data_IF_896835797157
#
_entry.id   IF_896835797157
#
_cell.length_a   1.000
_cell.length_b   1.000
_cell.length_c   1.000
_cell.angle_alpha   90.00
_cell.angle_beta   90.00
_cell.angle_gamma   90.00
#
_symmetry.space_group_name_H-M   'P 1'
#
loop_
_entity.id
_entity.type
_entity.pdbx_description
1 polymer ?
#
# COMPACT_ATOMS: atom_id res chain seq x y z
N UNK A 1 -1.58 -3.36 -11.65
CA UNK A 1 -2.48 -4.80 -11.67
C UNK A 1 -1.98 -5.61 -12.41
N UNK A 2 -2.09 -5.82 -13.65
CA UNK A 2 -1.15 -6.98 -14.20
C UNK A 2 0.04 -7.61 -13.89
N UNK A 3 1.19 -6.77 -13.76
CA UNK A 3 1.85 -7.65 -13.11
C UNK A 3 2.27 -8.33 -12.32
N UNK A 4 0.86 -8.27 -11.42
CA UNK A 4 0.95 -9.00 -10.08
C UNK A 4 0.23 -10.47 -10.64
N UNK A 5 -0.90 -10.25 -11.32
CA UNK A 5 -1.33 -11.48 -11.83
C UNK A 5 -0.65 -12.41 -12.73
N UNK A 6 0.25 -11.82 -13.17
CA UNK A 6 1.43 -12.56 -14.36
C UNK A 6 2.56 -13.12 -13.29
N UNK A 7 3.46 -12.52 -12.26
CA UNK A 7 3.53 -13.10 -11.40
C UNK A 7 3.14 -14.24 -11.13
N UNK A 8 1.97 -14.12 -10.04
CA UNK A 8 0.86 -15.50 -9.78
C UNK A 8 0.85 -16.35 -10.76
N UNK A 9 0.82 -16.58 -11.93
CA UNK A 9 0.56 -17.28 -13.05
C UNK A 9 1.72 -18.10 -13.29
N UNK A 10 3.08 -17.26 -13.20
CA UNK A 10 4.22 -17.85 -13.32
C UNK A 10 4.44 -18.61 -12.30
N UNK A 11 4.07 -18.43 -11.04
CA UNK A 11 4.74 -19.28 -9.74
C UNK A 11 3.73 -20.54 -9.74
N UNK A 12 2.35 -20.47 -10.25
CA UNK A 12 1.83 -21.24 -10.34
C UNK A 12 1.90 -22.58 -11.21
N UNK A 13 2.97 -22.03 -12.40
CA UNK A 13 3.26 -23.09 -13.44
C UNK A 13 4.79 -23.53 -12.48
N UNK A 14 4.99 -23.16 -11.92
CA UNK A 14 6.23 -24.07 -11.30
C UNK A 14 6.18 -24.73 -9.78
N UNK A 15 4.99 -25.07 -9.53
CA UNK A 15 4.88 -25.77 -8.37
C UNK A 15 5.90 -25.44 -6.87
N UNK A 16 6.45 -24.32 -7.13
CA UNK A 16 6.95 -23.56 -5.90
C UNK A 16 6.09 -23.17 -4.53
N UNK A 17 6.65 -23.40 -3.84
CA UNK A 17 5.89 -22.34 -2.16
C UNK A 17 6.01 -21.06 -2.45
N UNK A 18 5.46 -20.10 -2.41
CA UNK A 18 5.23 -18.85 -2.02
C UNK A 18 5.64 -18.09 -0.93
N UNK A 19 6.11 -17.54 -0.77
CA UNK A 19 5.80 -16.30 0.74
C UNK A 19 4.98 -15.32 -0.09
N UNK A 20 3.48 -15.80 -0.02
CA UNK A 20 2.27 -14.66 -0.39
C UNK A 20 2.35 -13.56 0.09
N UNK A 21 2.90 -12.70 1.59
CA UNK A 21 3.24 -11.86 2.54
C UNK A 21 3.72 -10.86 1.84
N UNK A 22 5.12 -11.68 1.25
CA UNK A 22 5.93 -10.91 1.03
C UNK A 22 5.94 -10.37 -0.55
N UNK A 23 4.89 -10.94 -1.51
CA UNK A 23 4.88 -11.17 -2.92
C UNK A 23 3.62 -9.88 -2.69
N UNK A 24 3.21 -10.00 -1.63
CA UNK A 24 1.67 -8.88 -1.54
C UNK A 24 1.87 -7.74 -0.82
N UNK A 25 3.28 -7.76 0.06
CA UNK A 25 3.69 -6.48 0.76
C UNK A 25 4.55 -5.77 -0.36
N UNK A 26 5.02 -6.04 -1.44
CA UNK A 26 6.17 -5.75 -2.47
C UNK A 26 5.10 -5.55 -3.32
N UNK A 27 3.52 -5.40 -3.64
CA UNK A 27 2.86 -5.34 -4.95
C UNK A 27 1.96 -3.66 -4.13
N UNK A 28 1.59 -3.83 -2.56
CA UNK A 28 1.09 -2.91 -2.07
C UNK A 28 1.81 -1.31 -1.66
N UNK A 29 3.80 -2.31 -2.00
CA UNK A 29 4.21 -0.74 -1.80
C UNK A 29 4.32 -0.08 -3.46
N UNK A 30 4.60 -0.77 -4.40
CA UNK A 30 4.38 -0.33 -6.08
C UNK A 30 2.84 0.34 -5.67
N UNK A 31 1.75 0.19 -4.95
CA UNK A 31 0.63 0.88 -4.71
C UNK A 31 0.75 2.37 -4.82
N UNK A 32 1.08 2.01 -3.22
CA UNK A 32 1.68 2.87 -2.24
C UNK A 32 2.73 3.73 -2.73
N UNK A 33 3.60 3.87 -3.79
CA UNK A 33 4.36 4.82 -4.44
C UNK A 33 3.84 5.53 -5.46
N UNK A 34 3.03 4.76 -6.01
CA UNK A 34 1.87 5.49 -7.60
C UNK A 34 1.08 6.32 -6.51
N UNK A 35 0.24 6.34 -5.40
CA UNK A 35 -1.04 6.70 -4.85
C UNK A 35 -0.21 8.12 -4.20
N UNK A 36 0.99 7.79 -3.66
CA UNK A 36 1.81 9.16 -3.00
C UNK A 36 2.56 9.82 -4.18
N UNK A 37 3.00 9.45 -4.99
CA UNK A 37 3.94 10.12 -5.66
C UNK A 37 3.88 10.14 -7.27
N UNK A 38 2.81 9.06 -7.44
CA UNK A 38 2.28 8.89 -9.30
C UNK A 38 3.47 8.41 -9.93
N UNK A 39 4.73 7.42 -9.35
CA UNK A 39 5.46 6.97 -9.90
C UNK A 39 5.62 5.26 -9.99
N UNK A 40 5.50 4.44 -10.43
CA UNK A 40 6.18 3.45 -10.30
C UNK A 40 7.42 2.84 -9.91
N UNK A 41 7.97 2.44 -9.15
CA UNK A 41 9.46 2.14 -8.73
C UNK A 41 9.68 1.81 -9.37
N UNK A 42 9.11 0.37 -10.57
CA UNK A 42 9.70 -0.30 -11.49
C UNK A 42 10.28 0.04 -12.25
N UNK A 43 9.54 1.19 -13.02
CA UNK A 43 9.99 1.80 -14.05
C UNK A 43 11.08 2.56 -14.01
N UNK A 44 11.50 2.84 -12.73
CA UNK A 44 12.71 4.11 -12.88
C UNK A 44 14.47 3.54 -12.53
N UNK A 45 14.22 2.21 -13.01
CA UNK A 45 15.59 1.36 -12.54
C UNK A 45 16.14 1.97 -10.98
N UNK A 46 15.22 2.03 -9.94
CA UNK A 46 15.44 1.90 -8.80
C UNK A 46 15.53 0.48 -8.47
N UNK A 47 15.81 -0.68 -8.78
CA UNK A 47 15.91 -1.81 -8.39
C UNK A 47 16.60 -1.94 -7.84
N UNK A 48 17.90 -1.23 -7.14
CA UNK A 48 19.04 -1.21 -6.33
C UNK A 48 18.40 -0.49 -4.40
N UNK A 49 17.54 0.66 -4.72
CA UNK A 49 17.01 1.17 -4.15
C UNK A 49 15.66 0.76 -3.59
N UNK A 50 14.62 0.24 -4.19
CA UNK A 50 13.46 -0.86 -4.01
C UNK A 50 12.98 -1.50 -2.50
N UNK A 51 14.16 -2.49 -2.59
CA UNK A 51 14.24 -3.17 -1.07
C UNK A 51 14.56 -2.22 0.09
N UNK A 52 15.81 -1.07 -0.40
CA UNK A 52 16.31 -0.23 0.52
C UNK A 52 14.68 0.44 1.31
N UNK A 53 14.37 1.05 0.38
CA UNK A 53 13.16 2.03 0.56
C UNK A 53 11.95 1.25 1.49
N UNK A 54 11.65 -0.08 0.69
CA UNK A 54 10.57 -1.07 1.06
C UNK A 54 11.31 -1.35 3.06
N UNK A 55 12.57 -1.61 3.02
CA UNK A 55 13.12 -2.26 4.30
C UNK A 55 13.34 -1.16 5.58
N UNK A 56 13.64 -0.02 4.88
CA UNK A 56 13.50 1.53 5.77
C UNK A 56 11.88 1.67 5.95
N UNK A 57 11.28 1.62 5.17
CA UNK A 57 9.52 1.78 5.99
C UNK A 57 9.55 0.79 6.90
N UNK A 58 9.31 -0.18 6.70
CA UNK A 58 9.48 -1.52 7.76
C UNK A 58 10.53 -1.41 9.31
N UNK A 59 11.13 -0.92 8.63
CA UNK A 59 12.60 -0.25 9.97
C UNK A 59 11.46 0.62 11.08
N UNK A 60 11.01 1.15 10.16
CA UNK A 60 10.14 2.89 10.62
C UNK A 60 9.36 2.50 11.32
N UNK A 61 8.70 1.45 10.91
CA UNK A 61 7.13 0.93 11.09
C UNK A 61 7.40 0.27 12.58
N UNK A 62 8.35 -0.61 12.66
CA UNK A 62 8.66 -1.78 13.58
C UNK A 62 9.31 -0.65 14.82
N UNK A 63 10.19 0.30 14.79
CA UNK A 63 10.40 1.46 15.55
C UNK A 63 9.48 2.70 16.26
N UNK A 64 8.50 2.95 14.90
CA UNK A 64 7.43 3.76 15.84
C UNK A 64 6.68 2.56 16.63
N UNK A 65 6.07 1.42 16.20
CA UNK A 65 5.22 0.70 16.97
C UNK A 65 6.10 0.19 18.15
N UNK A 66 7.40 0.25 18.03
CA UNK A 66 7.67 0.09 19.63
C UNK A 66 7.83 1.14 20.72
N UNK A 67 8.07 1.86 19.52
CA UNK A 67 7.38 3.56 21.10
C UNK A 67 6.37 3.32 21.78
N UNK A 68 5.56 3.14 20.71
CA UNK A 68 4.10 2.73 21.67
C UNK A 68 3.88 1.77 22.70
N UNK A 69 4.86 0.48 22.56
CA UNK A 69 4.73 -0.26 23.69
C UNK A 69 5.97 -0.24 24.89
N UNK A 70 7.15 0.23 24.77
CA UNK A 70 8.08 0.64 25.58
C UNK A 70 7.58 2.34 26.04
N UNK A 71 8.26 1.93 27.15
CA UNK A 71 8.11 2.97 28.53
C UNK A 71 9.08 3.81 27.50
N UNK A 72 8.62 5.34 27.47
CA UNK A 72 9.44 6.36 27.26
C UNK A 72 11.21 6.90 27.42
N UNK A 73 11.33 6.00 29.05
CA UNK A 73 12.81 5.83 28.76
C UNK A 73 13.54 5.11 28.49
N UNK A 74 12.85 4.03 27.84
CA UNK A 74 13.75 3.18 27.34
C UNK A 74 13.99 3.45 25.32
N UNK A 75 13.02 3.79 24.75
CA UNK A 75 13.34 3.93 23.79
C UNK A 75 14.10 5.88 23.56
N UNK A 76 14.20 6.34 24.66
CA UNK A 76 14.91 7.32 24.71
C UNK A 76 16.31 7.49 25.00
N UNK A 77 16.71 6.28 25.79
CA UNK A 77 17.51 5.36 26.29
C UNK A 77 18.82 5.29 24.73
N UNK A 78 17.92 4.40 23.95
CA UNK A 78 18.09 3.56 22.47
C UNK A 78 18.62 4.95 21.67
N UNK A 79 17.46 5.64 21.51
CA UNK A 79 17.93 7.31 20.74
C UNK A 79 19.48 7.57 20.97
N UNK A 80 19.42 8.04 22.36
CA UNK A 80 20.85 8.87 23.03
C UNK A 80 21.81 8.18 23.09
N UNK A 81 22.18 6.68 23.31
CA UNK A 81 22.62 5.87 22.66
C UNK A 81 23.54 5.17 21.37
N UNK A 82 22.33 5.64 20.41
CA UNK A 82 22.31 5.35 18.98
C UNK A 82 21.95 4.17 18.95
N UNK A 83 21.59 2.94 19.06
CA UNK A 83 21.47 1.71 19.47
C UNK A 83 20.19 1.69 18.78
N UNK A 84 20.03 -0.53 18.65
CA UNK A 84 18.09 -0.60 18.59
C UNK A 84 17.83 0.44 17.62
N UNK A 85 16.19 0.07 18.09
CA UNK A 85 15.04 0.49 16.80
C UNK A 85 14.99 1.97 16.20
N UNK A 86 15.98 2.84 17.34
CA UNK A 86 15.71 4.03 17.17
C UNK A 86 17.06 4.50 16.00
N UNK A 87 18.27 3.69 16.47
CA UNK A 87 19.20 3.75 15.20
C UNK A 87 18.29 3.36 13.84
N UNK A 88 18.06 2.57 13.61
CA UNK A 88 17.14 1.66 12.87
C UNK A 88 16.34 2.78 11.90
N UNK A 89 15.56 3.45 13.01
CA UNK A 89 14.61 4.54 12.35
C UNK A 89 15.56 5.37 11.98
N UNK A 90 16.71 5.97 12.57
CA UNK A 90 17.36 7.22 12.02
C UNK A 90 17.60 7.09 10.77
N UNK A 91 18.22 5.82 10.52
CA UNK A 91 19.39 5.30 9.46
C UNK A 91 17.96 5.03 8.18
N UNK A 92 16.81 4.51 8.71
CA UNK A 92 15.86 4.75 8.00
C UNK A 92 15.43 5.76 7.49
N UNK A 93 15.16 6.96 8.18
CA UNK A 93 14.79 8.14 8.03
C UNK A 93 15.45 8.95 7.02
N UNK A 94 17.32 8.87 7.12
CA UNK A 94 17.43 9.63 6.07
C UNK A 94 17.80 8.94 4.78
N UNK A 95 17.35 8.14 4.54
CA UNK A 95 17.50 7.25 3.66
C UNK A 95 15.63 7.27 2.85
N UNK A 96 14.66 7.26 3.36
CA UNK A 96 13.44 8.09 3.17
C UNK A 96 12.96 9.59 2.94
N UNK A 97 14.39 10.10 3.73
CA UNK A 97 14.20 11.55 3.36
C UNK A 97 14.67 12.35 2.05
N UNK A 98 16.07 11.18 1.84
CA UNK A 98 16.41 11.55 0.36
C UNK A 98 15.87 10.93 -1.00
N UNK A 99 15.45 9.54 -1.00
CA UNK A 99 14.36 9.09 -1.98
C UNK A 99 13.24 10.28 -1.81
N UNK A 100 12.39 10.99 -0.58
CA UNK A 100 11.55 11.95 -1.19
C UNK A 100 11.81 13.12 -1.73
N UNK A 101 12.68 13.65 -1.41
CA UNK A 101 13.42 14.79 -2.16
C UNK A 101 13.90 14.67 -3.59
N UNK A 102 14.15 13.28 -3.83
CA UNK A 102 14.23 12.75 -5.11
C UNK A 102 12.63 12.79 -6.22
N UNK A 103 11.68 12.25 -5.29
CA UNK A 103 10.63 12.13 -5.95
C UNK A 103 9.70 13.35 -6.34
N UNK A 104 10.02 14.36 -5.46
CA UNK A 104 8.72 15.52 -5.17
C UNK A 104 9.80 16.57 -6.08
N UNK A 105 10.96 16.54 -6.22
CA UNK A 105 11.84 17.04 -7.15
C UNK A 105 11.35 16.84 -8.93
N UNK A 106 11.50 15.76 -9.07
CA UNK A 106 10.86 14.85 -10.39
C UNK A 106 9.62 15.16 -10.83
N UNK A 107 8.53 15.35 -9.62
CA UNK A 107 7.02 15.90 -10.12
C UNK A 107 6.90 17.28 -10.09
N UNK A 108 7.79 18.13 -9.31
CA UNK A 108 8.08 19.50 -10.14
C UNK A 108 8.08 19.87 -10.86
N UNK A 109 9.30 19.26 -11.77
CA UNK A 109 10.13 19.52 -13.16
C UNK A 109 8.63 18.99 -13.87
N UNK A 110 8.25 17.84 -13.99
CA UNK A 110 7.43 16.87 -14.94
C UNK A 110 6.26 18.48 -14.61
N UNK A 111 5.95 19.16 -13.57
CA UNK A 111 4.25 19.87 -13.63
C UNK A 111 4.88 21.43 -14.30
N UNK A 112 6.20 21.72 -14.06
CA UNK A 112 6.69 22.61 -15.23
C UNK A 112 6.67 22.81 -16.34
N UNK A 113 6.78 21.20 -16.74
CA UNK A 113 7.09 21.36 -18.50
C UNK A 113 5.81 20.46 -18.78
N UNK A 114 4.90 20.36 -18.25
CA UNK A 114 3.06 20.66 -18.70
C UNK A 114 2.97 21.86 -19.27
N UNK A 115 2.35 22.20 -20.06
CA UNK A 115 1.67 23.75 -21.14
C UNK A 115 0.17 23.51 -20.70
N UNK A 116 -0.65 22.77 -20.24
CA UNK A 116 -2.01 22.84 -20.27
C UNK A 116 -2.48 22.07 -19.12
N UNK A 117 -3.43 22.49 -18.50
CA UNK A 117 -3.79 21.63 -16.63
C UNK A 117 -5.16 20.52 -17.84
N UNK A 118 -5.44 20.72 -18.63
CA UNK A 118 -6.66 20.00 -19.73
C UNK A 118 -6.41 18.58 -20.16
N UNK A 119 -4.57 18.36 -19.71
CA UNK A 119 -4.26 17.17 -19.78
C UNK A 119 -4.30 16.01 -18.77
N UNK A 120 -4.94 16.49 -17.49
CA UNK A 120 -5.16 15.70 -16.29
C UNK A 120 -6.00 14.54 -16.13
N UNK A 121 -5.38 13.32 -16.58
CA UNK A 121 -5.78 11.94 -16.72
C UNK A 121 -5.62 12.17 -14.78
N UNK A 122 -6.44 12.10 -14.00
CA UNK A 122 -6.57 12.63 -12.68
C UNK A 122 -5.96 11.13 -11.67
N UNK A 123 -4.83 10.20 -12.27
CA UNK A 123 -4.47 9.54 -11.42
C UNK A 123 -4.02 9.80 -9.98
N UNK A 124 -4.76 9.57 -9.13
CA UNK A 124 -4.73 10.15 -7.47
C UNK A 124 -3.78 10.05 -7.12
N UNK A 125 -2.79 10.81 -7.27
CA UNK A 125 -1.34 11.20 -6.03
C UNK A 125 -1.29 12.25 -5.54
N UNK A 126 -0.94 12.16 -4.11
CA UNK A 126 -1.05 13.47 -3.14
C UNK A 126 -0.01 14.43 -3.54
N UNK A 127 1.10 13.70 -4.01
CA UNK A 127 2.03 15.21 -4.40
C UNK A 127 1.29 15.73 -5.70
N UNK A 128 0.59 15.92 -6.67
CA UNK A 128 0.07 16.18 -8.05
C UNK A 128 -1.02 17.06 -7.14
N UNK A 129 -1.61 16.44 -6.07
CA UNK A 129 -2.92 17.08 -5.41
C UNK A 129 -2.78 18.40 -4.56
N UNK A 130 -1.76 18.01 -3.77
CA UNK A 130 -1.01 19.41 -3.00
C UNK A 130 -0.44 20.29 -3.86
N UNK A 131 0.38 19.75 -5.16
CA UNK A 131 0.95 21.09 -5.90
C UNK A 131 -0.23 21.60 -6.61
N UNK A 132 -1.24 20.71 -7.63
CA UNK A 132 -2.21 21.84 -8.19
C UNK A 132 -3.16 22.71 -6.87
N UNK A 133 -3.22 21.74 -5.96
CA UNK A 133 -3.81 22.46 -4.86
C UNK A 133 -3.20 24.40 -4.23
N UNK A 134 -1.85 24.41 -4.29
CA UNK A 134 -1.32 25.06 -4.17
C UNK A 134 -1.45 26.09 -5.71
N UNK A 135 -1.51 26.03 -6.51
CA UNK A 135 -1.64 27.03 -7.48
C UNK A 135 -3.03 27.12 -8.15
N UNK A 136 -4.23 26.86 -7.07
CA UNK A 136 -5.60 26.92 -7.09
C UNK A 136 -5.50 27.84 -6.14
N UNK A 137 -5.17 28.25 -4.93
CA UNK A 137 -5.31 28.33 -3.66
C UNK A 137 -4.59 29.39 -3.32
N UNK A 138 -4.20 30.59 -2.93
CA UNK A 138 -3.41 31.56 -2.57
C UNK A 138 -1.84 30.79 -2.14
N UNK A 139 -0.59 31.13 -1.84
CA UNK A 139 0.31 30.72 -1.63
C UNK A 139 0.41 30.66 -0.02
N UNK A 140 -0.79 29.65 0.30
CA UNK A 140 -0.19 28.74 1.66
C UNK A 140 1.00 27.91 1.13
N UNK A 141 2.25 28.42 1.36
CA UNK A 141 3.60 27.74 1.53
C UNK A 141 3.61 26.12 1.82
N UNK A 142 2.79 25.59 1.10
CA UNK A 142 2.61 24.00 1.80
C UNK A 142 4.41 23.65 1.74
N UNK A 143 4.73 23.38 3.03
CA UNK A 143 6.35 23.08 2.91
C UNK A 143 6.72 22.14 2.50
N UNK A 144 7.39 21.80 2.01
CA UNK A 144 8.31 20.82 1.28
C UNK A 144 8.05 19.37 2.43
N UNK A 145 7.95 19.61 3.55
CA UNK A 145 7.96 18.85 4.94
C UNK A 145 6.32 18.60 5.07
N UNK A 146 5.61 19.21 4.49
CA UNK A 146 4.26 18.65 5.01
C UNK A 146 3.75 17.51 3.65
N UNK A 147 4.39 17.88 2.38
CA UNK A 147 4.34 16.62 1.35
C UNK A 147 5.15 15.85 1.37
N UNK A 148 5.90 15.63 2.41
CA UNK A 148 6.79 14.60 2.77
C UNK A 148 6.41 13.45 3.71
N UNK A 149 5.55 14.56 4.76
CA UNK A 149 4.78 13.52 5.72
C UNK A 149 3.38 13.16 5.40
N UNK A 150 3.07 13.61 4.87
CA UNK A 150 1.68 13.34 4.03
C UNK A 150 1.76 12.24 3.03
N UNK A 151 3.19 11.91 2.00
CA UNK A 151 3.64 10.66 1.67
C UNK A 151 4.32 9.87 2.47
N UNK A 152 4.71 9.70 3.05
CA UNK A 152 5.33 9.08 4.22
C UNK A 152 4.09 8.69 4.82
N UNK A 153 2.69 9.30 5.56
CA UNK A 153 1.51 8.71 5.82
C UNK A 153 0.96 7.87 5.58
N UNK A 154 0.77 7.81 3.62
CA UNK A 154 0.13 7.19 3.02
C UNK A 154 1.03 5.89 2.72
N UNK A 155 2.44 5.84 2.47
CA UNK A 155 3.34 4.89 2.67
C UNK A 155 3.14 3.80 3.53
N UNK A 156 3.11 4.30 4.58
CA UNK A 156 2.76 3.54 6.15
C UNK A 156 1.58 3.08 6.20
N UNK A 157 0.23 4.20 6.01
CA UNK A 157 -0.98 3.03 5.85
C UNK A 157 -1.29 1.96 4.91
N UNK A 158 -0.64 2.17 4.02
CA UNK A 158 -0.85 0.73 2.82
C UNK A 158 0.14 0.45 2.54
N UNK A 159 1.11 -0.03 3.11
CA UNK A 159 2.47 -1.00 2.66
C UNK A 159 2.07 -2.42 3.75
N UNK A 160 2.47 -2.32 4.48
CA UNK A 160 2.15 -3.64 5.98
C UNK A 160 0.81 -3.94 6.46
N UNK A 161 -0.33 -3.17 6.22
CA UNK A 161 -1.40 -3.19 6.29
C UNK A 161 -2.70 -4.08 5.78
N UNK A 162 -2.44 -3.21 4.71
CA UNK A 162 -3.39 -4.04 3.85
C UNK A 162 -3.03 -5.21 2.76
N UNK A 163 -1.24 -5.35 2.78
CA UNK A 163 -0.73 -6.39 2.68
C UNK A 163 -1.16 -7.63 3.87
N UNK A 164 -1.28 -7.30 4.75
CA UNK A 164 -1.12 -8.08 6.07
C UNK A 164 -2.58 -8.80 5.67
N UNK A 165 -3.43 -8.02 5.84
CA UNK A 165 -4.95 -7.94 5.84
C UNK A 165 -5.73 -8.80 4.49
N UNK A 166 -4.60 -9.01 3.34
CA UNK A 166 -4.77 -9.67 1.97
C UNK A 166 -4.54 -10.89 2.63
N UNK A 167 -3.23 -11.23 2.63
CA UNK A 167 -2.62 -12.39 3.26
C UNK A 167 -3.71 -13.41 3.84
N UNK A 168 -3.79 -13.08 5.46
CA UNK A 168 -4.69 -13.25 6.15
C UNK A 168 -6.09 -13.67 5.22
N UNK A 169 -6.81 -13.16 4.22
CA UNK A 169 -7.35 -13.23 3.76
C UNK A 169 -7.58 -14.38 2.40
N UNK A 170 -6.59 -14.41 1.99
CA UNK A 170 -6.29 -15.77 0.99
C UNK A 170 -6.16 -16.55 1.58
N UNK A 171 -5.45 -16.70 2.90
CA UNK A 171 -5.30 -17.84 3.78
C UNK A 171 -6.67 -18.62 4.17
N UNK A 172 -7.49 -17.96 4.42
CA UNK A 172 -8.82 -18.14 5.08
C UNK A 172 -10.20 -19.31 3.98
N UNK A 173 -9.46 -17.94 2.31
CA UNK A 173 -10.18 -18.55 1.51
C UNK A 173 -9.78 -19.92 1.17
N UNK A 174 -8.38 -20.54 1.50
CA UNK A 174 -8.37 -21.80 1.15
C UNK A 174 -8.64 -22.69 2.35
N UNK A 175 -9.14 -22.76 3.39
CA UNK A 175 -9.50 -22.77 4.65
C UNK A 175 -11.01 -23.11 4.81
N UNK A 176 -11.72 -22.33 3.72
CA UNK A 176 -13.35 -22.25 3.43
C UNK A 176 -14.03 -22.24 2.24
N UNK A 177 -13.68 -23.27 1.48
CA UNK A 177 -13.67 -23.45 0.11
C UNK A 177 -15.26 -23.34 -0.47
N UNK A 178 -16.53 -23.07 0.67
CA UNK A 178 -17.83 -22.84 0.40
C UNK A 178 -17.93 -21.02 0.22
N UNK A 179 -17.03 -20.22 1.04
CA UNK A 179 -16.48 -18.78 1.01
C UNK A 179 -16.57 -18.64 -0.27
N UNK A 180 -14.72 -18.96 -0.40
CA UNK A 180 -14.72 -18.75 -2.02
C UNK A 180 -15.67 -18.85 -3.04
N UNK A 181 -16.49 -19.89 -3.17
CA UNK A 181 -17.19 -20.42 -4.34
C UNK A 181 -18.35 -19.16 -4.47
N UNK A 182 -19.37 -18.85 -3.28
CA UNK A 182 -19.78 -17.85 -3.15
C UNK A 182 -19.41 -16.39 -3.73
N UNK A 183 -18.25 -15.98 -3.15
CA UNK A 183 -17.09 -15.02 -3.42
C UNK A 183 -17.00 -14.80 -5.34
N UNK A 184 -16.75 -16.31 -6.14
CA UNK A 184 -16.85 -16.01 -7.19
C UNK A 184 -17.74 -16.03 -7.82
N UNK A 185 -19.13 -16.44 -7.13
CA UNK A 185 -20.46 -16.53 -7.67
C UNK A 185 -20.93 -15.32 -8.46
N UNK A 186 -20.37 -14.39 -7.07
CA UNK A 186 -20.88 -12.98 -6.75
C UNK A 186 -20.37 -11.98 -7.77
N UNK A 187 -18.95 -12.23 -7.93
CA UNK A 187 -17.92 -11.68 -9.17
C UNK A 187 -18.36 -12.54 -10.46
N UNK A 188 -18.79 -13.63 -10.53
CA UNK A 188 -19.63 -13.76 -12.34
C UNK A 188 -20.57 -12.90 -12.66
N UNK A 189 -21.48 -13.20 -11.40
CA UNK A 189 -22.93 -12.44 -11.71
C UNK A 189 -22.59 -11.04 -12.54
N UNK A 190 -21.70 -10.14 -11.58
CA UNK A 190 -21.32 -8.64 -11.95
C UNK A 190 -20.49 -9.08 -13.65
N UNK A 191 -19.73 -9.87 -13.82
CA UNK A 191 -19.32 -9.62 -14.90
C UNK A 191 -20.10 -10.45 -16.14
N UNK A 192 -21.49 -10.92 -15.86
CA UNK A 192 -21.80 -11.09 -17.10
C UNK A 192 -21.68 -12.30 -17.76
N UNK A 193 -20.56 -13.58 -16.94
CA UNK A 193 -19.91 -14.50 -17.83
C UNK A 193 -18.85 -13.89 -18.67
N UNK A 194 -18.26 -12.52 -19.00
CA UNK A 194 -17.22 -12.40 -19.49
C UNK A 194 -15.98 -12.95 -18.59
N UNK A 195 -14.62 -13.55 -19.20
CA UNK A 195 -13.56 -14.15 -18.63
C UNK A 195 -12.67 -13.34 -18.48
N UNK A 196 -12.62 -12.33 -19.13
CA UNK A 196 -11.30 -11.16 -19.63
C UNK A 196 -11.11 -10.39 -18.29
N UNK A 197 -10.17 -9.86 -18.29
CA UNK A 197 -9.35 -9.02 -17.01
C UNK A 197 -9.99 -7.51 -17.10
N UNK A 198 -11.60 -7.05 -16.27
CA UNK A 198 -12.17 -6.24 -16.11
C UNK A 198 -11.71 -5.48 -15.08
N UNK A 199 -11.50 -4.22 -15.14
CA UNK A 199 -11.00 -3.71 -14.12
C UNK A 199 -12.74 -3.05 -13.96
N UNK A 200 -12.86 -3.59 -12.83
CA UNK A 200 -14.36 -3.09 -11.74
C UNK A 200 -14.02 -1.42 -11.49
N UNK A 201 -15.53 -0.94 -12.10
CA UNK A 201 -15.61 0.44 -11.88
C UNK A 201 -16.08 0.31 -9.85
N UNK A 202 -15.58 1.91 -9.63
CA UNK A 202 -16.26 1.65 -8.39
C UNK A 202 -17.75 1.39 -7.91
N UNK A 203 -18.88 1.76 -8.75
CA UNK A 203 -20.36 1.36 -9.01
C UNK A 203 -20.37 -0.46 -8.77
N UNK A 204 -19.42 -1.05 -9.57
CA UNK A 204 -19.67 -2.58 -9.55
C UNK A 204 -18.80 -2.86 -8.47
N UNK A 205 -17.95 -2.40 -8.19
CA UNK A 205 -17.61 -3.04 -6.92
C UNK A 205 -18.15 -2.71 -5.50
N UNK A 206 -19.49 -1.38 -5.33
CA UNK A 206 -20.24 -1.52 -4.43
C UNK A 206 -21.17 -2.37 -4.31
N UNK A 207 -21.41 -3.10 -5.17
CA UNK A 207 -22.16 -4.57 -5.40
C UNK A 207 -21.84 -5.96 -5.16
N UNK A 208 -20.15 -5.49 -4.98
CA UNK A 208 -19.65 -7.03 -4.54
C UNK A 208 -20.03 -7.01 -2.63
N UNK A 209 -20.85 -7.11 -2.14
CA UNK A 209 -21.63 -7.05 -0.63
C UNK A 209 -21.00 -8.11 -0.37
N UNK A 210 -20.99 -9.56 -1.03
CA UNK A 210 -20.31 -10.83 0.07
C UNK A 210 -18.69 -10.25 0.09
N UNK A 211 -17.90 -10.15 -1.16
CA UNK A 211 -16.39 -10.38 -0.59
C UNK A 211 -16.81 -8.94 0.19
N UNK A 212 -17.20 -7.62 0.40
CA UNK A 212 -16.81 -7.05 1.21
C UNK A 212 -17.03 -7.13 2.91
N UNK A 213 -18.12 -8.26 2.88
CA UNK A 213 -18.52 -8.71 4.50
C UNK A 213 -17.23 -9.65 4.97
N UNK A 214 -16.73 -10.12 4.01
CA UNK A 214 -15.72 -11.48 4.10
C UNK A 214 -14.60 -10.62 4.30
N UNK A 215 -13.87 -9.39 3.72
CA UNK A 215 -12.87 -8.68 3.99
C UNK A 215 -12.99 -8.07 5.41
N UNK A 216 -13.80 -7.18 5.88
CA UNK A 216 -14.35 -7.17 7.17
C UNK A 216 -13.95 -7.91 8.41
N UNK A 217 -14.51 -8.87 7.69
CA UNK A 217 -14.19 -10.17 8.96
C UNK A 217 -12.87 -10.69 8.95
N UNK A 218 -12.13 -10.40 8.23
CA UNK A 218 -10.41 -10.30 8.27
C UNK A 218 -10.06 -9.74 8.71
N UNK A 219 -10.34 -7.97 9.06
CA UNK A 219 -9.93 -6.95 9.65
C UNK A 219 -10.31 -7.05 11.19
N UNK A 220 -11.13 -7.59 11.48
CA UNK A 220 -11.61 -7.71 12.99
C UNK A 220 -11.17 -9.32 13.83
N UNK A 221 -9.74 -9.59 13.73
CA UNK A 221 -8.81 -10.57 14.68
C UNK A 221 -8.38 -9.54 15.35
N UNK A 222 -8.51 -9.85 16.28
CA UNK A 222 -7.93 -10.42 17.82
C UNK A 222 -8.31 -12.04 18.10
N UNK A 223 -7.94 -13.03 18.72
CA UNK A 223 -8.16 -14.03 19.33
C UNK A 223 -9.09 -14.23 19.93
N UNK A 224 -9.71 -15.73 19.31
CA UNK A 224 -10.95 -16.31 19.55
C UNK A 224 -12.50 -16.29 18.84
N UNK A 225 -12.75 -17.13 18.34
CA UNK A 225 -14.12 -17.60 17.67
C UNK A 225 -14.58 -17.09 16.79
N UNK A 226 -14.04 -16.83 15.57
CA UNK A 226 -14.75 -16.64 14.03
C UNK A 226 -16.10 -17.19 14.07
N UNK A 227 -17.20 -16.13 12.90
CA UNK A 227 -18.69 -16.25 13.66
C UNK A 227 -18.77 -17.07 11.87
N UNK A 228 -18.03 -17.53 11.48
CA UNK A 228 -18.92 -18.17 10.32
C UNK A 228 -19.96 -18.66 10.21
N UNK A 229 -20.61 -19.03 11.37
CA UNK A 229 -21.70 -19.96 11.94
C UNK A 229 -23.00 -19.51 11.80
N UNK A 230 -23.46 -17.51 12.01
CA UNK A 230 -24.35 -17.29 11.76
C UNK A 230 -24.58 -16.19 10.70
N UNK A 231 -24.51 -16.37 9.67
CA UNK A 231 -24.67 -15.30 8.31
C UNK A 231 -25.58 -16.82 7.62
N UNK A 232 -25.97 -16.84 7.77
CA UNK A 232 -27.90 -17.16 6.65
C UNK A 232 -28.64 -16.45 7.38
N UNK A 233 -29.42 -15.72 6.95
CA UNK A 233 -30.49 -16.47 5.80
C UNK A 233 -30.42 -16.64 4.23
#
# INVERSE_FOLDING_TARGET
MGELIQSLDRLSSQEVPVDFQHLLSKHMFHIACRMATGYDPSRFSIDSHESRFSDAISDAFEAIFARHLLPESVWRLQKWLGVGKEKKLNDAWVTLDHLFSQYISLKQKELSNRATMDDVEVDFNAVELHMIGHKLVEPLSISEEVIRDNVLGIMFATHDTTSTVLTWFFWLLTKHPKVETKIRQEMKKLLHGTTKSVIFDPEELSKMVYLHKTLRNVEAVPSDSFPWKNSAP
#
